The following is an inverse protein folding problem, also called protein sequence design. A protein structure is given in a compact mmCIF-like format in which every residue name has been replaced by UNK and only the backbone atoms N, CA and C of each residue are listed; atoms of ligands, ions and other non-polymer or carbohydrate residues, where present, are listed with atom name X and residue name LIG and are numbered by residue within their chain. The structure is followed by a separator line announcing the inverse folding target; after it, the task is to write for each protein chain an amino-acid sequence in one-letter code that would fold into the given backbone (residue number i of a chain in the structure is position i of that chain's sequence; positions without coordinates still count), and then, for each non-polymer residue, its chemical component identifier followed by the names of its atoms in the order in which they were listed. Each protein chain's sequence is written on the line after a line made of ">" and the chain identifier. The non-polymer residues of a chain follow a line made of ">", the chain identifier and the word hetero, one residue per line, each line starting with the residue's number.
data_IF_896279770999
#
_entry.id   IF_896279770999
#
_cell.length_a   1.000
_cell.length_b   1.000
_cell.length_c   1.000
_cell.angle_alpha   90.00
_cell.angle_beta   90.00
_cell.angle_gamma   90.00
#
_symmetry.space_group_name_H-M   'P 1'
#
loop_
_entity.id
_entity.type
_entity.pdbx_description
1 polymer ?
#
# COMPACT_ATOMS: atom_id res chain seq x y z
N UNK A 1 1.73 5.18 24.98
CA UNK A 1 3.29 5.00 24.53
C UNK A 1 2.77 4.10 23.53
N UNK A 2 2.99 4.46 22.33
CA UNK A 2 2.84 3.99 21.46
C UNK A 2 4.13 2.77 20.49
N UNK A 3 3.89 1.46 20.39
CA UNK A 3 4.59 0.53 20.27
C UNK A 3 4.79 0.26 18.36
N UNK A 4 3.89 1.24 17.84
CA UNK A 4 4.27 1.02 16.39
C UNK A 4 5.16 1.69 15.56
N UNK A 5 6.06 2.09 16.42
CA UNK A 5 7.60 2.72 15.71
C UNK A 5 8.76 1.50 15.25
N UNK A 6 8.55 0.96 15.32
CA UNK A 6 9.44 -0.57 16.05
C UNK A 6 9.36 -1.82 14.59
N UNK A 7 8.35 -1.96 14.04
CA UNK A 7 7.61 -2.18 12.46
C UNK A 7 8.67 -1.80 11.38
N UNK A 8 8.50 -0.55 11.21
CA UNK A 8 8.76 0.09 10.09
C UNK A 8 10.17 0.38 9.80
N UNK A 9 11.51 -0.23 11.09
CA UNK A 9 12.66 -0.22 11.48
C UNK A 9 13.36 -1.59 11.04
N UNK A 10 12.21 -2.10 10.97
CA UNK A 10 12.55 -3.48 10.75
C UNK A 10 12.37 -3.95 9.39
N UNK A 11 11.56 -3.48 8.60
CA UNK A 11 11.52 -3.68 7.00
C UNK A 11 12.54 -2.89 6.64
N UNK A 12 13.06 -1.45 6.92
CA UNK A 12 14.21 -0.83 6.02
C UNK A 12 15.23 -1.44 6.23
N UNK A 13 15.67 -2.16 7.78
CA UNK A 13 17.22 -3.11 7.96
C UNK A 13 17.30 -4.21 7.23
N UNK A 14 15.96 -4.98 6.63
CA UNK A 14 16.09 -6.27 5.60
C UNK A 14 16.53 -5.96 4.54
N UNK A 15 16.41 -4.35 3.61
CA UNK A 15 16.63 -3.92 2.04
C UNK A 15 18.38 -3.57 2.08
N UNK A 16 18.98 -3.21 3.34
CA UNK A 16 20.00 -3.01 2.95
C UNK A 16 21.26 -3.31 3.64
N UNK A 17 20.96 -4.98 3.76
CA UNK A 17 22.26 -6.05 4.19
C UNK A 17 22.37 -6.65 3.13
N UNK A 18 21.98 -6.93 1.92
CA UNK A 18 22.28 -8.18 0.82
C UNK A 18 23.40 -7.32 -0.13
N UNK A 19 24.51 -6.20 -0.26
CA UNK A 19 25.42 -6.15 -1.40
C UNK A 19 26.63 -6.93 -1.01
N UNK A 20 27.05 -7.92 -1.02
CA UNK A 20 28.05 -8.70 -1.26
C UNK A 20 27.81 -9.95 -2.24
N UNK A 21 28.54 -10.00 -3.42
CA UNK A 21 28.87 -10.91 -4.34
C UNK A 21 28.81 -12.26 -3.80
N UNK A 22 28.17 -13.21 -4.67
CA UNK A 22 28.43 -14.16 -6.02
C UNK A 22 27.52 -15.18 -6.72
N UNK A 23 28.20 -15.18 -7.52
CA UNK A 23 27.57 -15.74 -8.29
C UNK A 23 26.48 -17.12 -8.14
N UNK A 24 25.52 -16.88 -8.93
CA UNK A 24 24.41 -17.78 -9.30
C UNK A 24 23.01 -17.83 -9.53
N UNK A 25 22.39 -17.84 -10.06
CA UNK A 25 20.74 -17.84 -10.47
C UNK A 25 20.08 -18.20 -9.33
N UNK A 26 20.56 -19.32 -7.89
CA UNK A 26 19.86 -19.02 -6.89
C UNK A 26 20.09 -17.42 -6.15
N UNK A 27 20.78 -17.28 -5.94
CA UNK A 27 20.97 -15.95 -5.35
C UNK A 27 19.68 -14.48 -5.76
N UNK A 28 19.50 -15.25 -6.94
CA UNK A 28 18.64 -13.72 -7.76
C UNK A 28 17.37 -14.61 -7.37
N UNK A 29 16.91 -15.67 -7.20
CA UNK A 29 15.62 -16.24 -6.75
C UNK A 29 15.25 -15.94 -5.29
N UNK A 30 16.17 -16.26 -4.53
CA UNK A 30 16.29 -15.74 -3.14
C UNK A 30 15.88 -14.54 -2.65
N UNK A 31 16.65 -13.40 -3.16
CA UNK A 31 16.85 -11.95 -3.38
C UNK A 31 14.94 -11.52 -3.79
N UNK A 32 14.58 -11.96 -4.83
CA UNK A 32 13.59 -11.92 -5.42
C UNK A 32 12.39 -12.11 -4.77
N UNK A 33 12.57 -13.40 -3.85
CA UNK A 33 11.49 -14.11 -2.72
C UNK A 33 11.70 -13.18 -1.40
N UNK A 34 12.96 -12.44 -1.42
CA UNK A 34 12.76 -11.54 -0.14
C UNK A 34 12.16 -10.46 -0.37
N UNK A 35 12.38 -9.98 -1.38
CA UNK A 35 11.69 -8.70 -1.65
C UNK A 35 9.97 -8.19 -1.84
N UNK A 36 9.59 -10.13 -2.48
CA UNK A 36 8.04 -9.86 -2.25
C UNK A 36 7.63 -10.18 -1.14
N UNK A 37 8.43 -10.76 -0.18
CA UNK A 37 7.65 -11.33 1.05
C UNK A 37 7.85 -9.47 1.72
N UNK A 38 8.67 -9.02 1.87
CA UNK A 38 9.09 -7.50 2.00
C UNK A 38 7.36 -6.56 1.62
N UNK A 39 6.94 -6.78 0.03
CA UNK A 39 5.92 -5.84 -0.23
C UNK A 39 4.50 -6.28 0.53
N UNK A 40 4.45 -8.09 0.53
CA UNK A 40 3.43 -8.56 1.12
C UNK A 40 3.42 -8.28 2.45
N UNK A 41 4.31 -8.25 3.18
CA UNK A 41 4.12 -7.73 4.90
C UNK A 41 4.12 -6.24 5.06
N UNK A 42 4.43 -5.04 4.33
CA UNK A 42 4.14 -3.88 4.28
C UNK A 42 2.47 -3.88 3.54
N UNK A 43 2.01 -4.53 3.06
CA UNK A 43 0.69 -5.02 2.04
C UNK A 43 -0.61 -5.29 3.13
N UNK A 44 0.16 -6.14 4.10
CA UNK A 44 -0.60 -6.35 5.36
C UNK A 44 -0.74 -5.86 6.32
N UNK A 45 0.28 -5.27 6.85
CA UNK A 45 0.41 -3.66 7.52
C UNK A 45 -0.99 -2.48 7.57
N UNK A 46 -1.23 -2.59 6.36
CA UNK A 46 -1.51 -1.38 5.69
C UNK A 46 -3.19 -1.91 5.67
N UNK A 47 -3.73 -2.79 5.78
CA UNK A 47 -4.98 -3.12 6.12
C UNK A 47 -5.85 -2.66 7.16
N UNK A 48 -5.00 -2.47 8.12
CA UNK A 48 -5.13 -1.71 9.62
C UNK A 48 -5.75 -0.62 9.31
N UNK A 49 -4.91 0.18 8.38
CA UNK A 49 -4.67 1.54 8.37
C UNK A 49 -5.89 2.29 7.54
N UNK A 50 -6.32 1.22 6.21
CA UNK A 50 -7.20 1.55 5.54
C UNK A 50 -8.49 1.11 6.44
N UNK A 51 -8.59 0.18 7.34
CA UNK A 51 -9.91 0.15 8.16
C UNK A 51 -10.05 1.75 9.01
N UNK A 52 -9.32 2.48 9.37
CA UNK A 52 -9.04 3.62 10.02
C UNK A 52 -9.66 4.63 9.44
N UNK A 53 -9.41 4.57 8.00
CA UNK A 53 -9.64 5.56 7.18
C UNK A 53 -11.02 5.39 6.88
N UNK A 54 -11.21 4.19 6.66
CA UNK A 54 -13.05 4.02 6.02
C UNK A 54 -13.42 3.88 7.57
N UNK A 55 -13.24 3.80 8.56
CA UNK A 55 -14.10 4.33 9.69
C UNK A 55 -14.28 5.93 9.94
N UNK A 56 -13.34 6.42 9.45
CA UNK A 56 -13.11 7.44 9.55
C UNK A 56 -13.64 8.85 8.89
N UNK A 57 -13.71 8.21 6.79
CA UNK A 57 -15.24 8.63 6.65
C UNK A 57 -16.61 8.29 6.82
N UNK A 58 -17.20 7.37 7.01
CA UNK A 58 -18.24 7.03 8.04
C UNK A 58 -18.40 8.19 9.19
N UNK A 59 -17.23 7.79 9.87
CA UNK A 59 -18.14 8.50 11.08
C UNK A 59 -17.72 10.47 11.29
N UNK A 60 -17.21 10.74 9.93
CA UNK A 60 -17.78 12.05 9.21
C UNK A 60 -18.75 12.51 8.59
N UNK A 61 -19.05 11.25 7.98
CA UNK A 61 -21.12 11.19 7.58
C UNK A 61 -21.84 11.30 8.71
N UNK A 62 -21.63 10.52 9.47
CA UNK A 62 -22.71 10.58 10.82
C UNK A 62 -22.37 11.73 11.51
N UNK A 63 -21.17 12.16 11.61
CA UNK A 63 -21.36 13.57 12.66
C UNK A 63 -21.87 14.71 11.45
N UNK A 64 -21.12 14.97 10.17
CA UNK A 64 -22.24 15.80 9.17
C UNK A 64 -24.06 16.01 9.29
N UNK A 65 -24.32 14.65 9.37
CA UNK A 65 -25.13 14.52 9.41
C UNK A 65 -26.33 14.97 11.02
N UNK A 66 -25.62 14.88 11.99
CA UNK A 66 -26.10 15.36 13.20
C UNK A 66 -25.27 16.91 13.66
N UNK A 67 -25.20 17.43 12.37
CA UNK A 67 -24.97 18.75 12.72
C UNK A 67 -23.67 19.22 13.40
N UNK A 68 -22.95 18.01 13.86
CA UNK A 68 -21.63 17.79 14.59
C UNK A 68 -20.98 18.23 14.17
N UNK A 69 -20.01 19.85 14.59
CA UNK A 69 -18.85 19.55 13.88
C UNK A 69 -17.74 20.03 14.71
N UNK A 70 -17.61 19.30 15.77
CA UNK A 70 -16.44 19.17 16.77
C UNK A 70 -16.37 17.50 16.27
N UNK A 71 -17.02 16.62 15.68
CA UNK A 71 -17.14 15.22 15.66
C UNK A 71 -16.91 14.78 14.54
N UNK A 72 -16.85 15.74 13.09
CA UNK A 72 -16.26 15.48 12.06
C UNK A 72 -15.08 16.16 12.37
N UNK A 73 -14.45 17.45 12.53
CA UNK A 73 -13.25 17.85 12.88
C UNK A 73 -11.89 16.41 13.64
N UNK A 74 -12.75 16.02 14.87
CA UNK A 74 -12.08 14.77 14.84
C UNK A 74 -11.59 13.61 14.32
N UNK A 75 -13.38 13.31 13.57
CA UNK A 75 -12.85 12.16 12.47
C UNK A 75 -11.92 12.51 11.20
N UNK A 76 -11.64 13.87 10.69
CA UNK A 76 -11.42 13.88 9.59
C UNK A 76 -9.97 14.18 9.69
N UNK A 77 -9.48 14.33 11.05
CA UNK A 77 -7.80 14.63 11.82
C UNK A 77 -7.94 12.89 12.14
N UNK A 78 -8.33 12.30 12.47
CA UNK A 78 -8.32 10.18 12.23
C UNK A 78 -7.84 9.66 11.12
N UNK A 79 -8.94 10.53 10.17
CA UNK A 79 -8.55 10.11 8.76
C UNK A 79 -7.46 10.40 8.20
N UNK A 80 -7.07 11.98 8.25
CA UNK A 80 -5.14 12.29 7.82
C UNK A 80 -4.47 11.88 8.16
N UNK A 81 -4.35 11.28 10.27
CA UNK A 81 -3.52 10.17 10.14
C UNK A 81 -3.19 8.85 9.68
N UNK A 82 -4.48 8.42 9.67
CA UNK A 82 -4.53 6.87 9.25
C UNK A 82 -3.73 7.52 7.61
N UNK A 83 -3.98 8.38 6.78
CA UNK A 83 -3.59 8.75 5.36
C UNK A 83 -2.21 8.40 5.56
N UNK A 84 -1.67 9.53 6.53
CA UNK A 84 -0.27 9.18 6.57
C UNK A 84 0.58 8.03 6.84
N UNK A 85 -0.29 7.20 7.52
CA UNK A 85 0.50 6.02 7.89
C UNK A 85 0.20 5.13 6.50
N UNK A 86 -0.81 5.05 5.65
CA UNK A 86 -1.19 4.19 4.59
C UNK A 86 -0.03 4.68 3.36
N UNK A 87 0.60 6.05 3.52
CA UNK A 87 1.67 6.71 2.57
C UNK A 87 2.93 6.18 2.44
N UNK A 88 3.33 5.96 4.29
CA UNK A 88 4.50 5.10 4.80
C UNK A 88 4.90 3.95 4.36
N UNK A 89 3.26 3.44 4.57
CA UNK A 89 3.44 1.81 3.93
C UNK A 89 3.59 1.64 2.14
N UNK A 90 2.97 2.78 2.05
CA UNK A 90 3.26 2.51 0.19
C UNK A 90 4.44 2.84 -0.11
N UNK A 91 5.20 3.63 0.32
CA UNK A 91 6.75 3.82 0.03
C UNK A 91 7.49 2.54 0.29
N UNK A 92 7.12 1.60 1.41
CA UNK A 92 8.11 0.06 1.73
C UNK A 92 7.56 -0.47 0.48
N UNK A 93 6.16 -0.54 0.15
CA UNK A 93 6.14 -1.75 -1.13
C UNK A 93 7.12 -0.86 -2.31
N UNK A 94 6.45 0.45 -2.85
CA UNK A 94 7.04 0.95 -3.40
C UNK A 94 8.48 0.53 -3.73
N UNK A 95 9.43 0.49 -2.24
CA UNK A 95 10.83 0.26 -2.45
C UNK A 95 11.14 -1.48 -2.84
N UNK A 96 10.04 -2.08 -2.30
CA UNK A 96 10.42 -3.52 -2.33
C UNK A 96 9.93 -4.01 -4.03
N UNK A 97 8.82 -3.20 -4.45
CA UNK A 97 8.61 -2.95 -6.17
C UNK A 97 9.56 -2.66 -7.18
N UNK A 98 10.45 -1.55 -6.76
CA UNK A 98 11.72 -1.11 -7.30
C UNK A 98 12.37 -2.41 -7.51
N UNK A 99 13.09 -2.75 -5.85
CA UNK A 99 13.96 -4.06 -6.27
C UNK A 99 14.14 -5.21 -7.17
N UNK A 100 12.47 -5.58 -7.06
CA UNK A 100 11.50 -6.75 -8.00
C UNK A 100 12.41 -6.07 -9.44
N UNK A 101 11.81 -4.90 -10.13
CA UNK A 101 11.73 -4.60 -10.88
C UNK A 101 13.26 -4.41 -11.69
N UNK A 102 14.83 -4.55 -10.88
CA UNK A 102 15.81 -4.53 -11.03
C UNK A 102 16.46 -6.59 -11.38
N UNK A 103 15.72 -7.00 -10.73
CA UNK A 103 15.98 -8.67 -11.33
C UNK A 103 15.24 -8.90 -12.49
N UNK A 104 16.29 -9.36 -13.24
CA UNK A 104 15.57 -9.73 -14.91
C UNK A 104 14.62 -10.90 -15.14
N UNK A 105 14.73 -11.83 -14.30
CA UNK A 105 13.44 -12.96 -14.26
C UNK A 105 12.24 -12.40 -13.81
N UNK A 106 11.96 -11.36 -13.19
CA UNK A 106 10.85 -10.87 -12.26
C UNK A 106 10.36 -8.96 -12.93
N UNK A 107 11.36 -8.39 -13.44
CA UNK A 107 11.67 -7.10 -13.71
C UNK A 107 10.10 -6.42 -14.51
N UNK A 108 9.75 -7.39 -15.69
CA UNK A 108 8.29 -6.55 -16.37
C UNK A 108 6.76 -6.87 -15.29
N UNK A 109 6.92 -7.39 -13.91
CA UNK A 109 6.42 -7.62 -12.95
C UNK A 109 6.59 -6.54 -12.10
N UNK A 110 7.70 -6.72 -11.39
CA UNK A 110 7.98 -5.34 -10.84
C UNK A 110 8.14 -4.19 -11.14
N UNK A 111 8.17 -4.07 -12.44
CA UNK A 111 7.60 -2.76 -13.08
C UNK A 111 6.21 -2.52 -12.80
N UNK A 112 5.28 -3.52 -13.42
CA UNK A 112 3.90 -3.36 -13.01
C UNK A 112 3.11 -2.69 -11.74
N UNK A 113 3.75 -4.08 -10.59
CA UNK A 113 3.71 -3.37 -9.56
C UNK A 113 4.10 -2.10 -8.63
N UNK A 114 5.12 -2.04 -9.20
CA UNK A 114 5.32 -0.56 -8.93
C UNK A 114 4.67 0.91 -9.37
N UNK A 115 3.96 0.58 -10.89
CA UNK A 115 3.53 1.26 -11.76
C UNK A 115 1.59 1.59 -10.89
N UNK A 116 1.63 0.47 -10.30
CA UNK A 116 0.02 0.01 -9.87
C UNK A 116 -0.06 0.64 -8.27
N UNK A 117 0.94 0.52 -7.81
CA UNK A 117 1.42 0.96 -6.49
C UNK A 117 1.32 2.72 -6.36
N UNK A 118 1.95 3.30 -7.61
CA UNK A 118 1.87 5.01 -7.47
C UNK A 118 0.59 5.49 -8.08
N UNK A 119 -0.26 4.46 -8.65
CA UNK A 119 -1.43 5.16 -9.32
C UNK A 119 -2.77 5.35 -7.52
N UNK A 120 -2.49 3.93 -6.86
CA UNK A 120 -3.15 3.93 -5.82
C UNK A 120 -2.60 5.17 -4.67
N UNK A 121 -1.04 5.22 -4.56
CA UNK A 121 -0.92 6.25 -3.75
C UNK A 121 -0.75 8.15 -4.32
N UNK A 122 -1.23 8.07 -5.21
CA UNK A 122 -1.70 9.35 -6.34
C UNK A 122 -3.33 9.11 -5.96
N UNK A 123 -4.01 7.86 -5.90
CA UNK A 123 -5.80 8.02 -5.33
C UNK A 123 -5.62 8.71 -3.90
N UNK A 124 -4.78 7.94 -2.59
CA UNK A 124 -4.68 8.73 -1.84
C UNK A 124 -4.15 9.65 -1.27
N UNK A 125 -3.29 10.47 -2.37
CA UNK A 125 -3.31 11.73 -2.13
C UNK A 125 -4.62 13.13 -2.53
N UNK A 126 -5.40 12.44 -2.96
CA UNK A 126 -6.63 12.79 -3.51
C UNK A 126 -7.81 12.72 -2.15
N UNK A 127 -7.48 11.95 -1.65
CA UNK A 127 -7.97 11.47 -0.55
C UNK A 127 -7.70 12.49 1.07
N UNK A 128 -6.22 12.25 1.02
CA UNK A 128 -5.86 13.67 1.83
C UNK A 128 -6.32 14.83 1.68
N UNK A 129 -6.88 15.08 0.45
CA UNK A 129 -7.26 16.42 0.07
C UNK A 129 -8.28 16.74 0.33
N UNK A 130 -9.40 15.40 0.66
CA UNK A 130 -10.95 16.00 0.34
C UNK A 130 -10.76 15.75 2.09
N UNK A 131 -10.24 15.32 2.73
CA UNK A 131 -10.21 15.54 4.28
C UNK A 131 -9.73 16.67 4.90
N UNK A 132 -8.81 17.56 3.99
CA UNK A 132 -8.20 19.03 4.33
C UNK A 132 -9.59 19.59 4.24
N UNK A 133 -10.56 19.28 3.11
CA UNK A 133 -11.82 20.26 2.79
C UNK A 133 -12.62 19.98 3.63
N UNK A 134 -12.70 18.54 4.62
CA UNK A 134 -13.74 18.16 5.52
C UNK A 134 -13.14 19.21 6.93
N UNK A 135 -11.83 19.32 7.21
CA UNK A 135 -11.51 20.14 8.08
C UNK A 135 -11.85 21.87 8.09
N UNK A 136 -11.78 22.43 7.13
CA UNK A 136 -11.87 23.37 6.16
C UNK A 136 -13.88 24.00 6.55
N UNK A 137 -14.05 23.11 5.50
CA UNK A 137 -15.53 23.26 5.65
C UNK A 137 -16.33 21.74 6.19
N UNK A 138 -16.29 21.55 7.14
CA UNK A 138 -16.90 20.42 8.31
C UNK A 138 -18.04 19.71 7.46
N UNK A 139 -19.53 21.13 7.05
CA UNK A 139 -20.59 20.45 6.18
C UNK A 139 -20.55 20.62 4.87
N UNK A 140 -19.43 20.74 4.38
CA UNK A 140 -19.16 20.89 2.70
C UNK A 140 -20.25 21.69 2.02
N UNK A 141 -20.82 23.26 2.87
CA UNK A 141 -21.46 23.95 2.37
C UNK A 141 -21.11 24.64 0.89
N UNK A 142 -20.08 24.95 1.12
CA UNK A 142 -19.29 25.65 -0.77
C UNK A 142 -18.81 25.02 -0.97
N UNK A 143 -17.68 23.89 -0.75
CA UNK A 143 -17.20 22.53 -2.05
C UNK A 143 -17.73 21.69 -2.02
N UNK A 144 -19.24 21.07 -2.02
CA UNK A 144 -19.34 19.89 -2.55
C UNK A 144 -18.85 19.61 -3.54
N UNK A 145 -18.74 20.07 -4.47
CA UNK A 145 -18.79 19.68 -5.93
C UNK A 145 -17.12 19.18 -6.07
N UNK A 146 -16.35 19.85 -5.19
CA UNK A 146 -14.80 20.02 -5.28
C UNK A 146 -14.57 18.35 -4.59
N UNK A 147 -15.24 17.86 -3.96
CA UNK A 147 -15.21 16.81 -2.89
C UNK A 147 -15.99 15.59 -3.82
N UNK A 148 -16.76 15.94 -4.73
CA UNK A 148 -17.43 14.85 -5.84
C UNK A 148 -16.27 14.49 -7.33
N UNK A 149 -15.35 15.54 -7.41
CA UNK A 149 -15.06 15.52 -8.06
C UNK A 149 -13.38 14.96 -8.07
N UNK A 150 -12.86 15.29 -7.10
CA UNK A 150 -12.27 14.81 -6.13
C UNK A 150 -12.20 13.04 -5.71
N UNK A 151 -13.21 12.59 -5.39
CA UNK A 151 -13.86 11.40 -4.62
C UNK A 151 -13.84 10.82 -5.93
N UNK A 152 -14.38 10.89 -7.29
CA UNK A 152 -14.32 10.29 -8.98
C UNK A 152 -12.94 10.20 -9.22
N UNK A 153 -12.15 11.22 -9.37
CA UNK A 153 -10.64 10.88 -9.89
C UNK A 153 -10.15 10.11 -8.86
N UNK A 154 -9.87 9.92 -7.84
CA UNK A 154 -9.56 8.92 -6.52
C UNK A 154 -9.83 7.71 -6.57
N UNK A 155 -11.32 7.22 -7.07
CA UNK A 155 -11.54 6.01 -6.91
C UNK A 155 -11.21 5.18 -8.42
N UNK A 156 -11.16 6.64 -9.98
CA UNK A 156 -10.51 6.00 -11.08
C UNK A 156 -8.74 5.80 -10.79
N UNK A 157 -8.02 6.41 -9.99
CA UNK A 157 -7.00 5.73 -10.00
C UNK A 157 -6.83 4.47 -9.19
N UNK A 158 -7.70 4.52 -7.70
CA UNK A 158 -7.71 3.49 -7.32
C UNK A 158 -7.99 2.11 -7.76
N UNK A 159 -8.77 1.58 -9.18
CA UNK A 159 -8.87 1.05 -9.72
C UNK A 159 -8.11 -0.12 -10.66
N UNK A 160 -7.64 1.25 -11.46
CA UNK A 160 -6.64 0.88 -12.17
C UNK A 160 -5.46 0.59 -11.84
N UNK A 161 -5.14 1.19 -10.43
CA UNK A 161 -3.57 0.88 -9.41
C UNK A 161 -4.31 -0.82 -9.05
N UNK A 162 -5.26 -0.39 -8.35
CA UNK A 162 -5.55 -2.49 -7.93
C UNK A 162 -5.37 -3.56 -9.04
N UNK A 163 -5.92 -3.51 -10.21
CA UNK A 163 -5.93 -3.74 -11.20
C UNK A 163 -3.97 -4.51 -11.87
N UNK A 164 -3.60 -3.07 -11.80
CA UNK A 164 -1.81 -4.01 -12.30
C UNK A 164 -0.97 -4.35 -10.95
N UNK A 165 -1.90 -4.16 -10.16
CA UNK A 165 -1.34 -4.68 -8.48
C UNK A 165 -1.27 -6.29 -8.85
N UNK A 166 -3.13 -6.56 -8.48
CA UNK A 166 -3.02 -7.88 -9.13
C UNK A 166 -2.78 -8.89 -9.59
N UNK A 167 -2.30 -7.80 -11.22
CA UNK A 167 -1.93 -8.95 -12.07
C UNK A 167 -0.62 -9.31 -11.60
N UNK A 168 0.34 -8.25 -11.38
CA UNK A 168 1.66 -8.34 -11.06
C UNK A 168 1.75 -9.39 -10.09
N UNK A 169 0.95 -9.14 -8.73
CA UNK A 169 0.85 -9.59 -7.56
C UNK A 169 0.60 -11.43 -7.69
N UNK A 170 -0.46 -11.71 -8.28
CA UNK A 170 -0.60 -13.32 -9.25
C UNK A 170 0.49 -13.60 -10.04
N UNK A 171 1.59 -13.19 -10.98
CA UNK A 171 2.43 -13.41 -11.45
C UNK A 171 3.36 -13.75 -10.95
N UNK A 172 3.91 -12.78 -9.85
CA UNK A 172 4.73 -12.90 -8.36
C UNK A 172 4.76 -14.62 -7.81
N UNK A 173 3.18 -14.40 -7.10
CA UNK A 173 2.80 -15.97 -6.95
C UNK A 173 2.95 -17.39 -6.99
N UNK A 174 2.71 -17.17 -8.37
CA UNK A 174 2.65 -17.97 -9.52
C UNK A 174 4.41 -18.40 -9.78
N UNK A 175 5.18 -18.08 -9.67
CA UNK A 175 6.75 -17.94 -10.46
C UNK A 175 7.58 -18.36 -9.24
N UNK A 176 6.58 -18.53 -7.59
CA UNK A 176 7.31 -18.69 -6.60
C UNK A 176 6.31 -20.25 -5.98
N UNK A 177 5.66 -20.79 -6.86
CA UNK A 177 4.77 -22.13 -6.43
C UNK A 177 5.74 -23.35 -7.01
N UNK A 178 6.41 -23.21 -8.21
CA UNK A 178 7.18 -24.66 -8.88
C UNK A 178 7.83 -25.11 -7.89
N UNK A 179 9.13 -24.34 -7.30
CA UNK A 179 9.65 -25.32 -6.03
C UNK A 179 9.45 -25.81 -4.68
N UNK A 180 8.37 -25.53 -3.98
CA UNK A 180 7.49 -26.15 -3.03
C UNK A 180 6.90 -27.40 -3.73
N UNK A 181 6.99 -27.91 -4.64
CA UNK A 181 6.24 -29.46 -4.99
C UNK A 181 7.58 -30.02 -5.50
N UNK A 182 8.80 -29.30 -5.97
CA UNK A 182 10.16 -30.28 -6.09
C UNK A 182 10.62 -30.83 -5.06
N UNK A 183 10.56 -30.31 -3.71
CA UNK A 183 11.19 -30.26 -2.30
C UNK A 183 10.44 -31.55 -1.51
N UNK A 184 9.02 -32.13 -2.27
CA UNK A 184 8.65 -32.89 -1.45
C UNK A 184 8.11 -34.37 -2.07
N UNK A 185 9.12 -34.32 -3.69
CA UNK A 185 9.19 -35.36 -4.16
C UNK A 185 10.43 -36.04 -4.56
N UNK A 186 11.74 -35.53 -3.66
CA UNK A 186 12.73 -36.48 -3.64
C UNK A 186 12.73 -36.72 -2.44
N UNK A 187 11.84 -37.12 -1.50
CA UNK A 187 11.68 -37.81 -0.06
C UNK A 187 11.02 -39.22 -0.32
N UNK A 188 11.06 -39.44 -1.42
CA UNK A 188 10.26 -40.75 -1.66
C UNK A 188 11.11 -41.82 -2.79
N UNK A 189 12.55 -41.98 -2.19
CA UNK A 189 13.30 -43.11 -3.12
C UNK A 189 14.13 -43.54 -1.80
#
# INVERSE_FOLDING_TARGET
>A
MKPKIAALAAIAALASGLLDTACGSTDHEAHARSLYNAYRTAEDSRTDAEEELRLAFRDISNAAQAQDRDAVLEAAQRGQDAVEQIDDLFAAELEAAQGLSEIESVSTHGKQLSGGLRLTRSSLALIAKELTIALDDPFLETRKKEIDDLAKESADLAVKGELAISRADRALALGAKPQLDQMFTTTSG
#
